data_IF_942714578461
#
_entry.id   IF_942714578461
#
_cell.length_a   1.000
_cell.length_b   1.000
_cell.length_c   1.000
_cell.angle_alpha   90.00
_cell.angle_beta   90.00
_cell.angle_gamma   90.00
#
_symmetry.space_group_name_H-M   'P 1'
#
loop_
_entity.id
_entity.type
_entity.pdbx_description
1 polymer ?
#
# COMPACT_ATOMS: atom_id res chain seq x y z
N UNK A 1 -18.81 11.23 49.04
CA UNK A 1 -17.99 11.08 48.14
C UNK A 1 -18.63 11.11 47.04
N UNK A 2 -18.14 11.20 45.36
CA UNK A 2 -19.13 11.45 44.32
C UNK A 2 -19.73 10.23 43.96
N UNK A 3 -20.80 10.12 43.72
CA UNK A 3 -21.57 8.87 42.88
C UNK A 3 -22.35 9.18 41.81
N UNK A 4 -23.00 7.69 40.88
CA UNK A 4 -23.55 7.69 39.78
C UNK A 4 -22.39 8.33 38.53
N UNK A 5 -21.29 7.74 38.84
CA UNK A 5 -20.27 8.01 38.21
C UNK A 5 -20.47 7.27 36.61
N UNK A 6 -20.47 8.16 35.26
CA UNK A 6 -21.18 7.16 34.47
C UNK A 6 -19.74 7.81 33.28
N UNK A 7 -19.50 7.12 32.30
CA UNK A 7 -19.01 7.25 30.66
C UNK A 7 -19.26 6.93 29.86
N UNK A 8 -19.66 8.56 29.06
CA UNK A 8 -19.82 8.47 27.55
C UNK A 8 -19.24 8.39 26.64
N UNK A 9 -19.25 7.82 25.45
CA UNK A 9 -18.61 7.79 24.30
C UNK A 9 -19.36 8.21 22.96
N UNK A 10 -18.41 9.31 22.65
CA UNK A 10 -18.48 10.46 21.28
C UNK A 10 -17.25 10.45 20.54
N UNK A 11 -17.34 9.97 18.98
CA UNK A 11 -18.96 10.01 18.75
C UNK A 11 -19.44 8.58 19.16
N UNK A 12 -20.75 8.19 19.03
CA UNK A 12 -21.86 6.80 18.98
C UNK A 12 -21.63 6.74 18.12
N UNK A 13 -21.22 5.25 17.14
CA UNK A 13 -21.39 4.45 15.72
C UNK A 13 -20.24 3.83 15.83
N UNK A 14 -20.71 2.32 15.06
CA UNK A 14 -20.08 1.25 14.48
C UNK A 14 -19.03 1.64 13.31
N UNK A 15 -19.02 2.54 13.05
CA UNK A 15 -17.94 3.35 12.11
C UNK A 15 -17.28 4.48 12.51
N UNK A 16 -16.44 4.37 13.72
CA UNK A 16 -15.42 5.22 13.56
C UNK A 16 -14.04 5.25 12.57
N UNK A 17 -14.17 4.70 11.19
CA UNK A 17 -12.94 5.06 10.64
C UNK A 17 -12.41 6.14 11.31
N UNK A 18 -10.57 6.28 11.87
CA UNK A 18 -9.95 7.58 11.64
C UNK A 18 -10.31 8.33 12.93
N UNK A 19 -10.08 8.12 14.17
CA UNK A 19 -9.50 8.18 15.05
C UNK A 19 -9.78 9.27 15.98
N UNK A 20 -10.86 9.48 16.52
CA UNK A 20 -11.21 10.66 17.49
C UNK A 20 -12.43 10.33 18.25
N UNK A 21 -12.37 8.66 18.70
CA UNK A 21 -13.35 8.81 20.04
C UNK A 21 -13.01 9.54 21.52
N UNK A 22 -13.87 9.96 22.09
CA UNK A 22 -13.44 11.03 23.54
C UNK A 22 -14.36 9.89 24.26
N UNK A 23 -13.61 10.09 25.54
CA UNK A 23 -14.60 9.53 26.36
C UNK A 23 -15.34 10.61 27.19
N UNK A 24 -15.95 11.01 28.21
CA UNK A 24 -16.90 11.79 28.68
C UNK A 24 -17.02 11.01 30.49
N UNK A 25 -16.33 11.33 31.52
CA UNK A 25 -16.75 10.72 32.62
C UNK A 25 -17.83 11.77 33.14
N UNK A 26 -18.87 11.95 33.99
CA UNK A 26 -19.97 12.14 34.48
C UNK A 26 -20.47 11.97 35.90
N UNK A 27 -20.44 13.12 36.78
CA UNK A 27 -20.50 12.15 38.22
C UNK A 27 -21.58 13.02 39.15
N UNK A 28 -21.99 12.42 40.06
CA UNK A 28 -23.00 13.87 40.86
C UNK A 28 -21.95 13.53 42.43
N UNK A 29 -21.65 14.98 42.58
CA UNK A 29 -20.80 15.20 43.23
C UNK A 29 -20.99 16.56 44.51
N UNK A 30 -21.62 16.21 45.93
CA UNK A 30 -21.27 17.56 46.43
C UNK A 30 -20.76 16.52 47.92
N UNK A 31 -19.53 17.55 48.72
CA UNK A 31 -18.61 18.72 47.52
C UNK A 31 -18.10 18.46 46.25
N UNK A 32 -18.32 19.52 45.22
CA UNK A 32 -18.06 19.50 44.25
C UNK A 32 -16.53 18.26 43.67
N UNK A 33 -16.75 17.69 42.37
CA UNK A 33 -15.41 17.14 42.19
C UNK A 33 -13.94 17.95 42.03
N UNK A 34 -12.88 17.29 42.69
CA UNK A 34 -11.33 17.98 42.43
C UNK A 34 -10.69 17.21 41.64
N UNK A 35 -10.98 16.45 41.44
CA UNK A 35 -10.13 15.42 40.20
C UNK A 35 -11.06 14.63 39.56
N UNK A 36 -10.60 14.35 38.31
CA UNK A 36 -10.98 13.55 37.21
C UNK A 36 -9.49 12.19 37.00
N UNK A 37 -9.53 11.43 37.03
CA UNK A 37 -8.71 10.59 36.33
C UNK A 37 -8.95 9.58 35.35
N UNK A 38 -8.32 8.92 34.64
CA UNK A 38 -8.55 7.84 33.57
C UNK A 38 -7.66 6.92 34.29
N UNK A 39 -8.13 5.28 33.84
CA UNK A 39 -7.06 4.27 33.91
C UNK A 39 -7.91 3.70 32.62
N UNK A 40 -5.99 2.51 32.72
CA UNK A 40 -6.64 1.37 31.41
C UNK A 40 -7.07 0.54 32.30
N UNK A 41 -7.57 -0.70 32.13
CA UNK A 41 -7.68 -2.31 32.70
C UNK A 41 -6.38 -2.85 32.73
N UNK A 42 -6.17 -3.21 33.81
CA UNK A 42 -4.22 -4.22 33.79
C UNK A 42 -3.24 -3.28 33.77
N UNK A 43 -3.71 -1.84 33.57
CA UNK A 43 -2.25 -0.72 33.61
C UNK A 43 -2.36 -0.47 35.31
N UNK A 44 -1.17 0.00 35.70
CA UNK A 44 -1.05 0.22 37.55
C UNK A 44 -1.57 2.20 37.21
N UNK A 45 -0.79 2.53 36.37
CA UNK A 45 -0.56 4.08 36.03
C UNK A 45 -1.69 4.72 35.28
N UNK A 46 -2.23 5.74 36.00
CA UNK A 46 -2.90 6.76 35.61
C UNK A 46 -2.68 7.12 33.76
N UNK A 47 -3.53 6.85 32.78
CA UNK A 47 -3.31 7.09 31.27
C UNK A 47 -3.67 8.72 31.12
N UNK A 48 -4.73 9.29 31.86
CA UNK A 48 -4.91 10.32 31.51
C UNK A 48 -5.31 11.19 32.75
N UNK A 49 -6.12 12.67 32.80
CA UNK A 49 -6.68 13.19 33.60
C UNK A 49 -7.84 14.53 32.91
N UNK A 50 -8.91 14.99 33.76
CA UNK A 50 -9.50 15.45 33.88
C UNK A 50 -10.95 14.75 33.05
N UNK A 51 -12.02 15.96 33.01
CA UNK A 51 -13.22 15.34 32.69
C UNK A 51 -13.68 14.45 31.48
N UNK A 52 -12.77 14.77 30.12
CA UNK A 52 -12.55 14.10 29.12
C UNK A 52 -11.18 13.34 28.87
N UNK A 53 -11.49 12.27 28.05
CA UNK A 53 -10.11 11.54 27.60
C UNK A 53 -10.32 10.98 26.52
N UNK A 54 -8.71 10.67 25.44
CA UNK A 54 -9.30 10.54 24.20
C UNK A 54 -8.16 8.94 24.08
N UNK A 55 -8.51 7.39 23.74
CA UNK A 55 -8.15 7.21 24.38
C UNK A 55 -7.46 6.22 22.57
N UNK A 56 -6.11 6.26 22.92
CA UNK A 56 -5.28 5.56 21.51
C UNK A 56 -4.96 4.29 21.49
N UNK A 57 -5.63 3.41 22.53
CA UNK A 57 -5.63 2.13 21.94
C UNK A 57 -6.59 1.49 22.35
N UNK A 58 -7.03 0.14 21.44
CA UNK A 58 -8.32 -0.49 22.24
C UNK A 58 -8.23 -1.40 23.62
N UNK A 59 -8.98 -1.00 24.40
CA UNK A 59 -9.19 -1.67 25.79
C UNK A 59 -10.35 -1.14 26.59
N UNK A 60 -10.28 -1.83 27.98
CA UNK A 60 -11.53 -1.68 29.08
C UNK A 60 -10.62 -0.13 29.45
N UNK A 61 -11.08 1.02 29.39
CA UNK A 61 -11.23 1.92 30.84
C UNK A 61 -12.04 2.39 31.63
N UNK A 62 -11.55 2.87 32.48
CA UNK A 62 -12.81 3.31 33.72
C UNK A 62 -12.25 4.88 34.30
N UNK A 63 -12.67 5.90 34.77
CA UNK A 63 -12.54 6.98 35.44
C UNK A 63 -12.63 6.63 37.02
N UNK A 64 -11.92 7.50 37.82
CA UNK A 64 -11.50 7.67 39.14
C UNK A 64 -12.33 9.10 39.23
N UNK A 65 -13.04 9.33 39.93
CA UNK A 65 -13.17 10.54 40.45
C UNK A 65 -13.26 11.05 42.09
N UNK A 66 -12.80 11.75 42.01
CA UNK A 66 -12.30 12.37 43.83
C UNK A 66 -12.59 13.79 44.24
N UNK A 67 -13.29 13.50 45.63
CA UNK A 67 -13.49 14.89 45.96
C UNK A 67 -13.04 14.60 47.30
N UNK A 68 -13.05 16.30 48.46
CA UNK A 68 -12.45 15.78 49.25
C UNK A 68 -12.97 15.26 50.75
N UNK A 69 -14.37 14.38 50.17
CA UNK A 69 -15.06 13.26 51.01
C UNK A 69 -14.79 11.97 50.46
N UNK A 70 -14.07 11.75 49.48
CA UNK A 70 -13.48 10.24 48.64
C UNK A 70 -13.33 10.29 47.53
N UNK A 71 -13.27 9.01 46.94
CA UNK A 71 -13.39 8.88 45.51
C UNK A 71 -13.82 7.18 45.26
N UNK A 72 -14.32 7.46 43.81
CA UNK A 72 -15.40 6.37 43.62
C UNK A 72 -14.96 5.82 42.10
N UNK A 73 -15.50 5.07 41.41
CA UNK A 73 -14.83 4.41 40.19
C UNK A 73 -16.12 4.17 39.51
N UNK A 74 -15.97 4.69 38.09
CA UNK A 74 -16.79 4.21 36.75
C UNK A 74 -16.72 2.96 36.92
N UNK A 75 -18.32 2.16 35.74
CA UNK A 75 -17.79 0.99 35.44
C UNK A 75 -17.21 0.95 33.77
N UNK A 76 -16.40 0.11 33.50
CA UNK A 76 -15.25 0.53 32.46
C UNK A 76 -16.12 -0.09 31.24
N UNK A 77 -15.69 0.47 30.61
CA UNK A 77 -16.01 0.82 29.07
C UNK A 77 -15.09 -0.09 27.99
N UNK A 78 -15.84 -0.70 27.42
CA UNK A 78 -14.97 -1.20 26.05
C UNK A 78 -14.51 -0.22 24.66
N UNK A 79 -13.09 -0.18 24.50
CA UNK A 79 -13.15 0.76 23.17
C UNK A 79 -12.23 -0.39 22.10
N UNK A 80 -12.78 0.40 21.22
CA UNK A 80 -12.17 -0.49 20.11
C UNK A 80 -11.64 0.72 18.52
N UNK A 81 -10.16 0.57 18.40
CA UNK A 81 -9.66 2.02 17.67
C UNK A 81 -9.70 0.79 16.43
N UNK A 82 -10.37 0.80 15.44
CA UNK A 82 -9.65 0.83 13.71
C UNK A 82 -8.82 1.66 13.03
N UNK A 83 -7.43 1.40 13.59
CA UNK A 83 -6.65 1.95 12.83
C UNK A 83 -6.41 1.54 11.35
N UNK A 84 -6.26 2.31 10.64
CA UNK A 84 -6.56 2.70 8.97
C UNK A 84 -5.31 1.11 8.60
N UNK A 85 -5.31 0.39 7.73
CA UNK A 85 -4.66 -0.58 7.65
C UNK A 85 -3.05 -0.03 6.94
N UNK A 86 -2.17 -0.48 7.60
CA UNK A 86 -0.98 -0.26 7.12
C UNK A 86 -0.44 -1.39 5.90
N UNK A 87 -1.86 -2.35 5.80
CA UNK A 87 -1.94 -3.32 4.46
C UNK A 87 -2.09 -2.80 2.98
N UNK A 88 -2.78 -1.51 3.43
CA UNK A 88 -3.08 -0.16 2.07
C UNK A 88 -2.25 0.01 1.60
N UNK A 89 -1.11 0.81 2.24
CA UNK A 89 0.10 1.61 2.22
C UNK A 89 1.20 0.64 1.59
N UNK A 90 1.21 -0.63 2.22
CA UNK A 90 2.03 -1.78 1.71
C UNK A 90 2.03 -2.65 0.51
N UNK A 91 0.10 -2.40 -0.01
CA UNK A 91 -0.09 -3.17 -1.17
C UNK A 91 0.04 -2.14 -2.34
N UNK A 92 -0.38 -1.00 -2.36
CA UNK A 92 -0.15 0.36 -2.68
C UNK A 92 1.34 0.50 -3.30
N UNK A 93 2.55 0.31 -2.47
CA UNK A 93 3.49 0.40 -2.35
C UNK A 93 4.29 -1.14 -3.55
N UNK A 94 3.80 -2.30 -3.30
CA UNK A 94 3.66 -3.39 -4.59
C UNK A 94 3.50 -3.20 -5.65
N UNK A 95 2.13 -2.25 -5.76
CA UNK A 95 1.59 -1.97 -6.86
C UNK A 95 2.58 -0.84 -8.15
N UNK A 96 2.51 0.18 -7.29
CA UNK A 96 3.95 1.19 -7.84
C UNK A 96 5.06 0.34 -8.34
N UNK A 97 5.75 -0.50 -7.45
CA UNK A 97 7.03 -0.74 -7.33
C UNK A 97 6.76 -1.74 -8.77
N UNK A 98 6.14 -2.70 -8.95
CA UNK A 98 5.37 -3.39 -9.90
C UNK A 98 5.44 -2.50 -11.41
N UNK A 99 5.00 -1.67 -11.76
CA UNK A 99 4.88 -0.99 -12.47
C UNK A 99 5.82 0.13 -13.30
N UNK A 100 6.31 0.41 -12.21
CA UNK A 100 7.74 1.05 -12.62
C UNK A 100 8.56 0.30 -13.43
N UNK A 101 8.67 -1.06 -13.12
CA UNK A 101 9.97 -2.56 -13.51
C UNK A 101 8.88 -3.00 -14.95
N UNK A 102 7.83 -2.99 -14.80
CA UNK A 102 7.00 -3.33 -15.68
C UNK A 102 7.23 -2.42 -17.48
N UNK A 103 6.89 -0.78 -16.46
CA UNK A 103 7.19 -0.53 -17.90
C UNK A 103 8.10 -0.42 -18.85
N UNK A 104 9.89 -0.38 -18.02
CA UNK A 104 11.29 -0.27 -18.70
C UNK A 104 10.91 -1.30 -19.70
N UNK A 105 10.54 -2.36 -18.55
CA UNK A 105 10.78 -3.91 -19.39
C UNK A 105 10.00 -3.91 -20.64
N UNK A 106 8.48 -3.55 -20.80
CA UNK A 106 7.82 -3.42 -22.00
C UNK A 106 8.23 -2.26 -22.71
N UNK A 107 8.59 -1.11 -22.37
CA UNK A 107 9.41 -0.31 -23.74
C UNK A 107 10.38 -1.25 -24.21
N UNK A 108 11.25 -1.90 -23.42
CA UNK A 108 12.54 -2.49 -23.91
C UNK A 108 12.24 -3.77 -25.02
N UNK A 109 11.12 -4.47 -24.64
CA UNK A 109 10.76 -5.66 -25.33
C UNK A 109 9.82 -4.85 -26.57
N UNK A 110 9.08 -3.72 -26.66
CA UNK A 110 9.00 -3.26 -28.12
C UNK A 110 9.99 -2.94 -28.70
N UNK A 111 10.79 -1.93 -27.95
CA UNK A 111 12.37 -1.75 -28.99
C UNK A 111 12.86 -3.22 -29.91
N UNK A 112 12.72 -3.77 -28.60
CA UNK A 112 13.34 -5.30 -29.46
C UNK A 112 12.72 -5.69 -30.41
N UNK A 113 10.87 -5.48 -30.20
CA UNK A 113 10.14 -6.22 -31.60
C UNK A 113 10.45 -5.00 -32.69
N UNK A 114 10.29 -4.09 -32.89
CA UNK A 114 11.00 -2.78 -33.76
C UNK A 114 12.24 -3.07 -34.32
N UNK A 115 13.16 -3.75 -34.11
CA UNK A 115 14.27 -3.81 -34.39
C UNK A 115 14.02 -5.45 -35.30
N UNK A 116 13.68 -6.35 -34.90
CA UNK A 116 13.42 -7.73 -35.36
C UNK A 116 12.86 -7.07 -37.07
N UNK A 117 11.46 -6.66 -36.90
CA UNK A 117 11.11 -6.24 -38.58
C UNK A 117 11.56 -5.63 -39.22
N UNK A 118 12.78 -4.14 -38.82
CA UNK A 118 13.50 -3.81 -39.81
C UNK A 118 15.08 -4.78 -40.33
N UNK A 119 15.38 -5.54 -39.38
CA UNK A 119 16.57 -6.56 -39.70
C UNK A 119 16.22 -7.31 -41.01
N UNK A 120 14.76 -8.08 -40.78
CA UNK A 120 13.88 -8.84 -41.52
C UNK A 120 14.04 -8.78 -43.17
N UNK A 121 13.22 -7.27 -43.41
CA UNK A 121 12.82 -6.80 -44.36
C UNK A 121 14.45 -6.59 -44.92
N UNK A 122 15.21 -5.94 -44.09
CA UNK A 122 17.08 -5.95 -45.31
C UNK A 122 17.32 -7.19 -45.07
N UNK A 123 17.56 -8.15 -44.39
CA UNK A 123 18.12 -10.13 -45.57
C UNK A 123 17.30 -10.00 -46.00
N UNK A 124 15.93 -9.87 -45.89
CA UNK A 124 14.98 -10.24 -47.54
C UNK A 124 15.61 -9.80 -48.90
N UNK A 125 15.89 -8.02 -48.57
CA UNK A 125 16.29 -7.55 -49.77
C UNK A 125 18.29 -7.88 -50.25
N UNK A 126 18.80 -7.72 -49.06
CA UNK A 126 19.93 -8.18 -49.57
C UNK A 126 19.82 -9.66 -50.18
N UNK A 127 19.30 -10.84 -49.61
CA UNK A 127 19.16 -12.18 -50.12
C UNK A 127 18.67 -11.68 -51.94
N UNK A 128 17.82 -11.18 -51.93
CA UNK A 128 17.00 -10.54 -53.25
C UNK A 128 18.42 -10.26 -54.26
N UNK A 129 19.35 -9.43 -53.77
CA UNK A 129 19.80 -8.59 -54.47
C UNK A 129 21.71 -9.71 -54.96
N UNK A 130 21.61 -11.26 -53.78
CA UNK A 130 22.76 -12.17 -53.80
C UNK A 130 21.92 -12.69 -54.79
N UNK A 131 21.12 -13.11 -55.01
CA UNK A 131 20.12 -14.11 -56.60
C UNK A 131 20.63 -13.56 -57.59
N UNK A 132 20.50 -12.04 -57.86
CA UNK A 132 20.20 -11.26 -58.80
C UNK A 132 21.12 -11.24 -59.73
N UNK A 133 22.63 -11.44 -58.87
CA UNK A 133 24.09 -11.40 -59.05
C UNK A 133 24.33 -12.73 -59.57
N UNK A 134 24.27 -13.61 -58.75
CA UNK A 134 24.66 -14.82 -59.10
C UNK A 134 24.11 -15.12 -60.72
N UNK A 135 22.95 -14.76 -61.05
CA UNK A 135 22.43 -14.72 -62.62
C UNK A 135 23.18 -14.21 -63.70
N UNK A 136 23.93 -13.14 -63.18
CA UNK A 136 24.75 -12.32 -64.27
C UNK A 136 26.29 -13.05 -64.46
N UNK A 137 26.88 -14.09 -63.43
CA UNK A 137 28.33 -14.43 -63.43
C UNK A 137 28.71 -15.78 -64.71
N UNK A 138 29.08 -14.97 -65.63
CA UNK A 138 29.70 -16.12 -66.56
C UNK A 138 30.88 -17.10 -66.18
N UNK A 139 30.45 -17.69 -65.51
CA UNK A 139 31.59 -18.41 -65.07
C UNK A 139 31.97 -19.79 -65.90
N UNK A 140 32.60 -19.71 -67.17
CA UNK A 140 33.31 -20.88 -67.22
C UNK A 140 32.84 -21.87 -68.83
N UNK A 141 33.06 -20.92 -69.90
CA UNK A 141 32.85 -21.83 -70.97
C UNK A 141 34.22 -22.44 -71.00
N UNK A 142 34.87 -23.38 -70.49
CA UNK A 142 36.02 -24.12 -71.24
C UNK A 142 36.06 -24.14 -73.04
N UNK A 143 36.39 -23.77 -73.30
CA UNK A 143 36.86 -24.04 -75.04
C UNK A 143 38.18 -24.95 -75.10
N UNK A 144 37.41 -26.19 -75.26
CA UNK A 144 38.17 -27.17 -76.55
C UNK A 144 37.24 -28.13 -77.19
N UNK A 145 37.85 -27.93 -79.18
CA UNK A 145 36.99 -28.72 -79.78
C UNK A 145 36.84 -27.40 -81.01
N UNK A 146 37.86 -26.77 -81.45
CA UNK A 146 38.11 -26.25 -83.13
C UNK A 146 39.34 -26.58 -83.40
N UNK A 147 38.80 -27.78 -84.37
CA UNK A 147 39.73 -28.12 -85.52
C UNK A 147 39.70 -29.47 -86.23
N UNK A 148 38.42 -30.48 -86.24
CA UNK A 148 38.69 -31.73 -86.74
C UNK A 148 36.95 -31.22 -87.92
N UNK A 149 37.03 -30.70 -88.70
CA UNK A 149 36.02 -30.83 -90.24
C UNK A 149 36.47 -30.25 -91.04
N UNK A 150 36.57 -31.01 -91.98
CA UNK A 150 37.05 -30.55 -93.61
C UNK A 150 38.67 -31.37 -94.02
N UNK A 151 38.78 -32.54 -94.06
CA UNK A 151 38.58 -32.91 -95.95
C UNK A 151 39.59 -32.27 -96.53
#
# INVERSE_FOLDING_TARGET
PPKNISVSISPSGEKVEGSSVTLTCSSDANPPVETYTWFKENETSPVGSGQSYRPLQSGLYYCEVQNKLGSERSAAVFITINGGSLIVYVAAGFFALGALLSAPFWLRCRRQKKKADEGDHRNIWLSAKDDTYAALDPADRKSDDVYHTLA
#
